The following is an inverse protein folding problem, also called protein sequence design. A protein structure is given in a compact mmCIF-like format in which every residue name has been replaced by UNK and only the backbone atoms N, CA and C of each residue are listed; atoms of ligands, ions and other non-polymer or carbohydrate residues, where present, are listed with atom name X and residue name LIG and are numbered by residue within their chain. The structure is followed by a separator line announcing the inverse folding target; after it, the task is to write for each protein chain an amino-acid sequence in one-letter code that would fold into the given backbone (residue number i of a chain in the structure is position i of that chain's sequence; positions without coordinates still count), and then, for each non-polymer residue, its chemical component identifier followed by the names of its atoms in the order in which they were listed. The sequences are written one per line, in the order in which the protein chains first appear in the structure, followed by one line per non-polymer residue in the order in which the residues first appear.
data_IF_937202367617
#
_entry.id   IF_937202367617
#
_cell.length_a   1.000
_cell.length_b   1.000
_cell.length_c   1.000
_cell.angle_alpha   90.00
_cell.angle_beta   90.00
_cell.angle_gamma   90.00
#
_symmetry.space_group_name_H-M   'P 1'
#
loop_
_entity.id
_entity.type
_entity.pdbx_description
1 polymer ?
#
# COMPACT_ATOMS: atom_id res chain seq x y z
N UNK A 1 -7.25 -4.53 12.56
CA UNK A 1 -8.00 -5.29 12.93
C UNK A 1 -7.33 -6.29 12.85
N UNK A 2 -7.57 -7.33 13.79
CA UNK A 2 -7.55 -8.67 13.75
C UNK A 2 -9.12 -9.15 13.99
N UNK A 3 -9.73 -10.19 13.00
CA UNK A 3 -10.21 -11.10 13.53
C UNK A 3 -9.58 -12.62 13.12
N UNK A 4 -10.94 -12.98 14.69
CA UNK A 4 -10.98 -14.83 14.49
C UNK A 4 -12.31 -15.24 14.39
N UNK A 5 -12.69 -16.15 13.60
CA UNK A 5 -13.66 -16.56 13.43
C UNK A 5 -15.22 -15.39 13.23
N UNK A 6 -14.89 -14.26 13.33
CA UNK A 6 -15.99 -13.75 12.56
C UNK A 6 -15.57 -12.29 13.82
N UNK A 7 -14.81 -12.11 14.90
CA UNK A 7 -14.83 -11.68 16.55
C UNK A 7 -13.82 -10.97 16.11
N UNK A 8 -14.14 -9.77 16.53
CA UNK A 8 -12.62 -8.56 16.38
C UNK A 8 -11.80 -8.83 18.05
N UNK A 9 -10.40 -9.50 18.02
CA UNK A 9 -9.58 -9.79 18.55
C UNK A 9 -8.96 -8.95 19.48
N UNK A 10 -8.61 -7.83 18.87
CA UNK A 10 -8.00 -6.24 19.21
C UNK A 10 -9.10 -5.19 19.19
N UNK A 11 -9.64 -5.23 19.75
CA UNK A 11 -10.94 -4.06 20.24
C UNK A 11 -10.59 -3.44 20.89
N UNK A 12 -9.34 -3.13 21.80
CA UNK A 12 -9.40 -2.56 22.81
C UNK A 12 -7.69 -1.63 22.61
N UNK A 13 -7.40 -0.51 23.08
CA UNK A 13 -6.29 0.47 22.98
C UNK A 13 -4.70 -0.18 23.38
N UNK A 14 -5.01 -1.57 24.39
CA UNK A 14 -3.68 -2.21 24.07
C UNK A 14 -3.31 -2.75 23.20
N UNK A 15 -4.16 -3.48 22.62
CA UNK A 15 -3.73 -4.57 21.47
C UNK A 15 -3.83 -3.96 20.17
N UNK A 16 -4.30 -2.80 19.80
CA UNK A 16 -4.63 -2.02 18.41
C UNK A 16 -3.42 -1.02 18.18
N UNK A 17 -2.25 -1.24 17.39
CA UNK A 17 -1.46 -0.31 17.27
C UNK A 17 -2.51 1.11 16.11
N UNK A 18 -2.09 2.47 17.33
CA UNK A 18 -2.78 3.51 16.38
C UNK A 18 -0.96 3.91 15.84
N UNK A 19 -1.36 3.95 14.58
CA UNK A 19 0.05 5.11 13.72
C UNK A 19 0.03 6.29 14.33
N UNK A 20 1.50 6.35 14.52
CA UNK A 20 2.01 7.69 15.00
C UNK A 20 2.90 8.64 14.39
N UNK A 21 3.36 9.91 14.72
CA UNK A 21 4.12 10.66 13.44
C UNK A 21 5.52 10.33 12.97
N UNK A 22 5.87 9.21 13.48
CA UNK A 22 6.84 8.44 13.24
C UNK A 22 6.68 7.77 12.34
N UNK A 23 5.57 6.62 12.30
CA UNK A 23 5.32 5.46 11.45
C UNK A 23 4.83 6.53 10.13
N UNK A 24 5.02 7.86 9.91
CA UNK A 24 4.61 8.62 8.83
C UNK A 24 5.58 9.06 8.00
N UNK A 25 5.64 8.79 6.35
CA UNK A 25 6.83 8.86 5.83
C UNK A 25 6.83 10.75 5.05
N UNK A 26 8.21 10.86 4.92
CA UNK A 26 8.23 12.38 4.50
C UNK A 26 7.07 12.27 2.99
N UNK A 27 6.31 12.74 2.98
CA UNK A 27 5.43 13.33 1.86
C UNK A 27 6.02 14.31 1.02
N UNK A 28 6.15 14.44 -0.09
CA UNK A 28 6.29 14.95 -1.06
C UNK A 28 5.32 15.36 -1.86
N UNK A 29 4.21 16.22 -1.65
CA UNK A 29 3.21 17.16 -3.12
C UNK A 29 3.36 17.73 -4.17
N UNK A 30 3.49 16.68 -5.25
CA UNK A 30 3.10 17.33 -6.54
C UNK A 30 2.01 17.61 -7.09
N UNK A 31 1.53 18.85 -7.39
CA UNK A 31 0.08 19.40 -7.71
C UNK A 31 0.53 19.54 -9.68
N UNK A 32 -0.18 18.94 -10.38
CA UNK A 32 -0.14 18.84 -11.50
C UNK A 32 -1.21 19.38 -12.23
N UNK A 33 -1.20 20.86 -12.83
CA UNK A 33 -1.95 21.71 -12.90
C UNK A 33 -1.98 21.31 -14.68
N UNK A 34 -3.29 21.00 -15.44
CA UNK A 34 -3.92 20.47 -16.72
C UNK A 34 -5.06 21.27 -16.56
N UNK A 35 -5.10 21.63 -17.94
CA UNK A 35 -6.40 23.33 -18.14
C UNK A 35 -7.33 21.71 -18.86
N UNK A 36 -8.44 21.78 -18.16
CA UNK A 36 -9.88 20.73 -18.72
C UNK A 36 -10.45 21.81 -19.79
N UNK A 37 -10.61 21.59 -21.17
CA UNK A 37 -11.02 22.24 -22.32
C UNK A 37 -12.70 22.58 -21.81
N UNK A 38 -13.03 21.47 -21.09
CA UNK A 38 -14.98 21.17 -20.83
C UNK A 38 -15.14 21.25 -19.40
N UNK A 39 -13.93 21.46 -18.38
CA UNK A 39 -13.86 22.08 -17.08
C UNK A 39 -14.22 23.44 -16.92
N UNK A 40 -14.91 24.00 -15.84
CA UNK A 40 -15.23 25.14 -14.87
C UNK A 40 -13.95 25.64 -14.62
N UNK A 41 -13.29 26.57 -15.69
CA UNK A 41 -12.11 27.48 -15.51
C UNK A 41 -10.99 26.19 -15.44
N UNK A 42 -11.01 25.64 -16.41
CA UNK A 42 -10.18 24.51 -16.36
C UNK A 42 -9.61 23.24 -15.60
N UNK A 43 -11.08 23.05 -14.54
CA UNK A 43 -10.56 22.38 -13.30
C UNK A 43 -10.92 21.00 -13.83
N UNK A 44 -10.27 20.30 -12.91
CA UNK A 44 -10.70 18.17 -12.76
C UNK A 44 -11.21 17.94 -11.84
N UNK A 45 -11.44 17.04 -11.36
CA UNK A 45 -11.84 15.98 -10.46
C UNK A 45 -10.45 15.71 -9.71
N UNK A 46 -10.07 16.00 -8.42
CA UNK A 46 -9.05 16.32 -7.14
C UNK A 46 -9.69 15.53 -5.68
N UNK A 47 -10.51 14.42 -5.75
CA UNK A 47 -10.86 14.05 -4.86
C UNK A 47 -10.37 12.45 -4.71
N UNK A 48 -11.47 11.79 -5.39
CA UNK A 48 -11.56 10.52 -5.75
C UNK A 48 -10.55 9.82 -6.17
N UNK A 49 -9.96 10.54 -7.36
CA UNK A 49 -8.78 9.97 -8.64
C UNK A 49 -7.96 9.91 -7.86
N UNK A 50 -6.81 10.57 -6.94
CA UNK A 50 -5.53 10.16 -6.26
C UNK A 50 -6.01 9.34 -5.32
N UNK A 51 -7.17 8.88 -4.75
CA UNK A 51 -7.24 7.38 -3.65
C UNK A 51 -6.75 6.00 -4.97
N UNK A 52 -7.25 5.73 -5.93
CA UNK A 52 -6.93 5.11 -6.78
C UNK A 52 -5.62 4.11 -7.04
N UNK A 53 -4.42 4.98 -7.41
CA UNK A 53 -3.02 4.86 -7.56
C UNK A 53 -2.58 3.99 -5.80
N UNK A 54 -2.75 4.35 -4.71
CA UNK A 54 -2.21 4.03 -3.16
C UNK A 54 -2.34 3.07 -3.06
N UNK A 55 -3.24 2.08 -3.04
CA UNK A 55 -2.63 0.61 -3.13
C UNK A 55 -1.82 -0.19 -3.94
N UNK A 56 -2.34 -0.07 -5.26
CA UNK A 56 -1.06 -0.91 -6.62
C UNK A 56 0.08 0.04 -6.51
N UNK A 57 0.23 1.30 -6.11
CA UNK A 57 1.95 2.10 -5.73
C UNK A 57 2.36 1.39 -4.55
N UNK A 58 1.63 1.02 -3.41
CA UNK A 58 2.36 0.36 -2.28
C UNK A 58 2.44 -1.00 -2.50
N UNK A 59 1.48 -1.73 -3.59
CA UNK A 59 1.77 -3.20 -3.81
C UNK A 59 3.29 -3.25 -4.98
N UNK A 60 3.21 -2.70 -5.72
CA UNK A 60 4.37 -2.31 -6.66
C UNK A 60 5.67 -1.75 -5.80
N UNK A 61 5.83 -0.98 -4.91
CA UNK A 61 7.05 -0.56 -4.12
C UNK A 61 7.10 -2.06 -2.96
N UNK A 62 6.47 -2.96 -2.51
CA UNK A 62 6.67 -3.78 -2.02
C UNK A 62 7.54 -5.26 -3.08
N UNK A 63 7.21 -5.19 -4.02
CA UNK A 63 7.38 -6.35 -5.18
C UNK A 63 8.80 -5.55 -5.61
N UNK A 64 8.88 -4.22 -5.69
CA UNK A 64 10.84 -3.49 -5.61
C UNK A 64 11.48 -3.93 -4.81
N UNK A 65 10.91 -3.72 -3.68
CA UNK A 65 11.88 -4.12 -2.12
C UNK A 65 12.07 -5.05 -2.07
N UNK A 66 11.44 -6.69 -2.20
CA UNK A 66 11.44 -8.08 -2.14
C UNK A 66 11.10 -9.10 -3.20
N UNK A 67 10.63 -8.17 -4.46
CA UNK A 67 10.11 -9.28 -5.66
C UNK A 67 9.38 -10.26 -5.17
N UNK A 68 8.13 -9.80 -4.96
CA UNK A 68 7.06 -10.78 -4.34
C UNK A 68 5.78 -9.80 -4.57
N UNK A 69 4.97 -10.60 -5.17
CA UNK A 69 3.48 -9.99 -5.78
C UNK A 69 2.79 -10.35 -4.32
N UNK A 70 2.06 -9.14 -3.93
CA UNK A 70 0.83 -8.93 -3.00
C UNK A 70 -0.27 -8.93 -3.60
N UNK A 71 -1.39 -10.52 -3.13
CA UNK A 71 -2.69 -10.30 -4.53
C UNK A 71 -3.68 -9.99 -3.45
N UNK A 72 -3.48 -9.88 -2.40
CA UNK A 72 -4.23 -10.15 -1.26
C UNK A 72 -4.23 -8.74 -0.47
N UNK A 73 -5.91 -8.25 0.65
CA UNK A 73 -6.21 -7.16 1.00
C UNK A 73 -6.78 -7.49 2.18
N UNK A 74 -6.34 -7.03 3.76
CA UNK A 74 -5.44 -5.76 3.80
C UNK A 74 -4.51 -6.49 3.35
N UNK A 75 -3.20 -5.64 3.43
CA UNK A 75 -1.20 -6.11 3.66
C UNK A 75 -1.04 -6.43 4.66
N UNK A 76 -1.49 -7.71 5.25
CA UNK A 76 -0.57 -7.73 6.62
C UNK A 76 1.30 -7.88 6.55
N UNK A 77 2.03 -8.04 7.22
CA UNK A 77 3.29 -7.94 7.45
C UNK A 77 3.52 -9.52 7.76
N UNK A 78 2.78 -10.36 7.91
CA UNK A 78 2.95 -12.04 7.86
C UNK A 78 2.60 -12.72 6.73
N UNK A 79 1.84 -11.85 5.92
CA UNK A 79 1.18 -12.41 4.47
C UNK A 79 2.40 -12.18 3.85
N UNK A 80 3.31 -10.86 3.72
CA UNK A 80 4.56 -10.46 3.11
C UNK A 80 5.41 -11.37 3.27
N UNK A 81 5.85 -11.61 4.63
CA UNK A 81 6.94 -12.30 5.26
C UNK A 81 6.56 -14.18 4.68
N UNK A 82 5.52 -14.78 4.67
CA UNK A 82 5.08 -16.16 3.58
C UNK A 82 5.27 -16.12 2.65
N UNK A 83 5.14 -15.01 1.75
CA UNK A 83 5.61 -15.03 0.35
C UNK A 83 6.69 -14.81 0.05
N UNK A 84 7.75 -13.83 0.88
CA UNK A 84 9.48 -13.91 0.43
C UNK A 84 10.22 -15.04 0.88
N UNK A 85 9.26 -16.15 2.42
CA UNK A 85 9.85 -17.42 3.05
C UNK A 85 9.35 -18.18 1.69
N UNK A 86 8.17 -18.69 0.69
CA UNK A 86 7.71 -19.32 -0.17
C UNK A 86 8.88 -19.03 -1.16
N UNK A 87 9.15 -17.34 -1.59
CA UNK A 87 10.09 -17.26 -2.59
C UNK A 87 11.50 -18.01 -2.76
N UNK A 88 12.14 -17.66 -1.42
CA UNK A 88 13.67 -18.19 -0.97
C UNK A 88 13.74 -19.97 -1.42
N UNK A 89 12.02 -20.74 -1.00
CA UNK A 89 12.10 -22.14 -0.90
C UNK A 89 12.56 -22.38 -2.49
N UNK A 90 12.14 -21.47 -3.27
CA UNK A 90 11.87 -21.96 -4.65
C UNK A 90 13.11 -21.39 -5.15
N UNK A 91 14.11 -20.84 -4.46
CA UNK A 91 15.53 -20.02 -5.29
C UNK A 91 15.15 -19.41 -6.62
N UNK A 92 14.33 -18.58 -6.58
CA UNK A 92 14.38 -17.58 -8.04
C UNK A 92 15.28 -16.14 -7.33
N UNK A 93 15.81 -15.88 -8.49
CA UNK A 93 16.34 -14.75 -8.32
C UNK A 93 15.87 -13.74 -7.93
N UNK A 94 15.87 -12.49 -7.15
CA UNK A 94 15.17 -11.31 -7.22
C UNK A 94 15.68 -10.78 -8.51
N UNK A 95 14.85 -10.69 -9.54
CA UNK A 95 15.10 -9.36 -10.55
C UNK A 95 15.65 -8.01 -10.56
N UNK A 96 17.12 -7.87 -10.36
CA UNK A 96 17.71 -6.72 -10.32
C UNK A 96 17.18 -5.77 -11.32
N UNK A 97 16.64 -4.48 -11.23
CA UNK A 97 16.69 -3.47 -11.86
C UNK A 97 17.57 -2.85 -12.50
N UNK A 98 17.98 -2.58 -13.98
CA UNK A 98 18.53 -1.75 -14.79
C UNK A 98 18.94 -0.03 -13.95
#
# INVERSE_FOLDING_TARGET
MRYHEGLLVNNNFLDYRIPTTLDTPTIHTHIIETMDPEGPFGAKECGEGALHPVIPAIANAIFNAVGVRVTKLPIHAEDVLALIKAKAAHNEPIPQRP
#
